data_IF_247001857369
#
_entry.id   IF_247001857369
#
_cell.length_a   1.000
_cell.length_b   1.000
_cell.length_c   1.000
_cell.angle_alpha   90.00
_cell.angle_beta   90.00
_cell.angle_gamma   90.00
#
_symmetry.space_group_name_H-M   'P 1'
#
loop_
_entity.id
_entity.type
_entity.pdbx_description
1 polymer ?
#
# COMPACT_ATOMS: atom_id res chain seq x y z
N UNK A 1 29.64 -37.30 23.68
CA UNK A 1 28.04 -38.26 22.77
C UNK A 1 27.05 -37.88 23.42
N UNK A 2 26.60 -37.14 22.76
CA UNK A 2 25.18 -36.32 22.32
C UNK A 2 24.64 -34.92 22.19
N UNK A 3 25.49 -34.25 21.02
CA UNK A 3 24.50 -33.71 20.13
C UNK A 3 23.71 -33.08 20.38
N UNK A 4 24.14 -31.44 20.30
CA UNK A 4 22.85 -30.43 19.80
C UNK A 4 22.56 -30.20 19.11
N UNK A 5 21.44 -29.85 18.75
CA UNK A 5 20.78 -30.09 17.39
C UNK A 5 20.16 -28.30 17.38
N UNK A 6 20.84 -27.91 16.95
CA UNK A 6 20.74 -26.21 16.17
C UNK A 6 19.18 -26.46 15.84
N UNK A 7 18.05 -25.66 16.34
CA UNK A 7 16.76 -25.60 16.03
C UNK A 7 16.82 -24.10 14.94
N UNK A 8 17.22 -24.00 13.87
CA UNK A 8 17.57 -22.70 13.28
C UNK A 8 15.65 -22.35 12.93
N UNK A 9 15.75 -21.10 12.20
CA UNK A 9 14.23 -20.07 12.59
C UNK A 9 13.45 -20.85 11.26
N UNK A 10 12.34 -21.43 11.85
CA UNK A 10 11.32 -21.75 11.14
C UNK A 10 10.73 -20.10 9.81
N UNK A 11 11.08 -20.88 8.63
CA UNK A 11 10.18 -19.97 7.75
C UNK A 11 8.97 -20.39 7.57
N UNK A 12 7.90 -19.79 7.70
CA UNK A 12 6.82 -19.89 7.45
C UNK A 12 6.61 -20.28 5.85
N UNK A 13 6.23 -21.57 5.92
CA UNK A 13 5.59 -21.89 4.51
C UNK A 13 4.26 -21.38 3.66
N UNK A 14 4.74 -20.60 2.41
CA UNK A 14 3.81 -20.11 1.48
C UNK A 14 3.53 -20.96 0.96
N UNK A 15 2.10 -21.24 1.46
CA UNK A 15 1.45 -22.34 1.00
C UNK A 15 1.75 -22.16 -0.81
N UNK A 16 1.96 -23.51 -1.84
CA UNK A 16 1.94 -23.14 -3.07
C UNK A 16 0.66 -23.60 -3.41
N UNK A 17 -0.26 -22.43 -3.88
CA UNK A 17 -1.32 -22.92 -4.85
C UNK A 17 -0.93 -22.56 -5.88
N UNK A 18 -0.76 -23.31 -7.00
CA UNK A 18 -0.32 -23.23 -8.22
C UNK A 18 -1.86 -22.85 -9.23
N UNK A 19 -2.12 -21.77 -9.63
CA UNK A 19 -2.72 -21.85 -10.69
C UNK A 19 -2.31 -21.05 -12.04
N UNK A 20 -2.37 -21.44 -13.26
CA UNK A 20 -1.41 -20.64 -14.17
C UNK A 20 -2.71 -19.89 -14.56
N UNK A 21 -2.66 -18.56 -14.04
CA UNK A 21 -3.43 -17.53 -14.87
C UNK A 21 -2.85 -17.26 -16.14
N UNK A 22 -4.20 -17.13 -17.22
CA UNK A 22 -3.48 -17.37 -18.39
C UNK A 22 -4.17 -15.97 -19.32
N UNK A 23 -4.21 -14.65 -18.32
CA UNK A 23 -4.94 -13.92 -18.48
C UNK A 23 -3.56 -12.42 -18.07
N UNK A 24 -2.37 -12.95 -17.45
CA UNK A 24 -0.78 -11.98 -17.59
C UNK A 24 -1.58 -10.92 -16.07
N UNK A 25 -2.61 -11.24 -14.98
CA UNK A 25 -2.77 -10.51 -14.29
C UNK A 25 -1.97 -10.64 -13.06
N UNK A 26 -1.35 -9.32 -12.55
CA UNK A 26 -0.40 -9.68 -11.42
C UNK A 26 -0.78 -10.70 -10.21
N UNK A 27 -0.31 -11.57 -9.95
CA UNK A 27 -0.21 -12.84 -9.04
C UNK A 27 -0.98 -11.95 -7.61
N UNK A 28 -0.47 -10.93 -7.33
CA UNK A 28 -0.59 -9.98 -6.09
C UNK A 28 -1.57 -9.07 -6.61
N UNK A 29 -2.64 -8.91 -5.86
CA UNK A 29 -3.77 -7.11 -6.12
C UNK A 29 -3.86 -7.22 -4.71
N UNK A 30 -3.63 -5.29 -4.47
CA UNK A 30 -3.54 -4.68 -3.44
C UNK A 30 -4.94 -3.68 -3.06
N UNK A 31 -5.46 -3.86 -2.24
CA UNK A 31 -6.52 -2.65 -2.05
C UNK A 31 -6.13 -1.84 -0.70
N UNK A 32 -6.22 -0.79 -0.65
CA UNK A 32 -5.52 0.56 0.14
C UNK A 32 -7.18 1.05 0.74
N UNK A 33 -7.27 0.90 2.26
CA UNK A 33 -8.19 2.00 3.01
C UNK A 33 -7.44 2.66 4.06
N UNK A 34 -7.61 3.92 3.54
CA UNK A 34 -7.41 5.35 4.40
C UNK A 34 -8.41 5.32 5.20
N UNK A 35 -8.27 5.69 6.49
CA UNK A 35 -9.17 5.61 7.52
C UNK A 35 -8.56 7.14 8.11
N UNK A 36 -9.58 8.10 7.99
CA UNK A 36 -9.48 9.19 9.00
C UNK A 36 -11.04 10.48 8.36
N UNK A 37 -11.69 11.20 9.24
CA UNK A 37 -12.35 12.19 8.72
C UNK A 37 -11.86 13.25 8.25
N UNK A 38 -10.83 13.84 8.87
CA UNK A 38 -10.06 14.84 7.85
C UNK A 38 -9.71 14.27 6.20
N UNK A 39 -9.50 13.18 5.72
CA UNK A 39 -9.36 12.61 4.69
C UNK A 39 -10.93 12.90 3.96
N UNK A 40 -11.96 12.47 4.49
CA UNK A 40 -13.27 12.68 3.84
C UNK A 40 -13.50 13.71 4.00
N UNK A 41 -13.62 14.49 4.71
CA UNK A 41 -14.15 15.99 5.07
C UNK A 41 -13.08 16.95 4.01
N UNK A 42 -12.10 16.56 3.40
CA UNK A 42 -11.55 17.27 2.53
C UNK A 42 -9.99 18.36 3.50
N UNK A 43 -10.17 18.18 4.26
CA UNK A 43 -9.41 19.17 5.49
C UNK A 43 -8.01 18.35 4.97
N UNK A 44 -7.77 17.28 4.72
CA UNK A 44 -6.05 16.61 4.65
C UNK A 44 -6.48 15.80 3.51
N UNK A 45 -5.15 16.50 2.34
CA UNK A 45 -5.02 15.34 1.20
C UNK A 45 -4.26 13.94 1.71
N UNK A 46 -4.64 12.89 0.93
CA UNK A 46 -4.69 11.44 1.32
C UNK A 46 -3.50 10.95 0.76
N UNK A 47 -2.27 11.98 1.30
CA UNK A 47 -0.80 11.58 0.34
C UNK A 47 -0.19 9.71 0.25
N UNK A 48 -0.64 9.48 1.56
CA UNK A 48 -0.60 7.92 2.48
C UNK A 48 -0.87 7.25 1.10
N UNK A 49 -2.00 7.37 1.13
CA UNK A 49 -2.60 6.01 -0.29
C UNK A 49 -2.08 6.50 -1.79
N UNK A 50 -1.46 7.71 -1.94
CA UNK A 50 -0.77 7.71 -3.35
C UNK A 50 0.36 7.14 -3.17
N UNK A 51 1.19 7.34 -2.47
CA UNK A 51 3.02 6.99 -1.76
C UNK A 51 2.48 5.27 -1.69
N UNK A 52 1.32 4.94 -1.21
CA UNK A 52 1.53 3.28 -1.32
C UNK A 52 1.34 2.45 -2.56
N UNK A 53 0.17 3.51 -3.76
CA UNK A 53 -0.28 2.63 -4.59
C UNK A 53 1.34 3.26 -5.38
N UNK A 54 2.09 3.94 -5.52
CA UNK A 54 3.28 4.66 -6.50
C UNK A 54 4.09 3.13 -5.75
N UNK A 55 4.58 2.93 -4.44
CA UNK A 55 5.56 2.21 -4.15
C UNK A 55 5.47 0.38 -4.14
N UNK A 56 3.90 0.17 -3.91
CA UNK A 56 3.48 -0.80 -4.55
C UNK A 56 3.32 -1.66 -5.85
N UNK A 57 2.92 -0.64 -6.32
CA UNK A 57 3.28 -0.73 -8.26
C UNK A 57 4.34 -1.03 -8.36
N UNK A 58 5.77 -0.70 -7.89
CA UNK A 58 7.01 -0.59 -7.82
C UNK A 58 8.17 -2.23 -7.93
N UNK A 59 7.15 -2.47 -6.43
CA UNK A 59 7.15 -3.58 -5.98
C UNK A 59 6.02 -4.77 -6.42
N UNK A 60 5.70 -4.49 -7.39
CA UNK A 60 4.34 -5.85 -8.41
C UNK A 60 3.60 -6.75 -7.35
N UNK A 61 2.79 -5.35 -6.63
CA UNK A 61 1.38 -5.78 -5.98
C UNK A 61 0.73 -4.46 -6.69
N UNK A 62 0.20 -4.40 -7.45
CA UNK A 62 -0.70 -3.23 -8.40
C UNK A 62 -2.09 -3.15 -7.70
N UNK A 63 -2.37 -1.78 -7.11
CA UNK A 63 -3.38 -1.47 -6.12
C UNK A 63 -4.62 -1.74 -7.04
N UNK A 64 -6.19 -2.42 -6.79
CA UNK A 64 -7.09 -2.40 -7.12
C UNK A 64 -7.79 -1.49 -7.31
N UNK A 65 -7.63 -0.71 -5.92
CA UNK A 65 -8.49 0.11 -5.73
C UNK A 65 -8.00 0.92 -4.04
N UNK A 66 -8.37 1.98 -4.13
CA UNK A 66 -8.06 2.76 -3.11
C UNK A 66 -9.54 3.28 -2.35
N UNK A 67 -9.96 3.21 -1.04
CA UNK A 67 -10.99 3.33 -0.51
C UNK A 67 -10.80 4.97 0.56
N UNK A 68 -11.02 5.73 0.67
CA UNK A 68 -11.21 6.66 1.81
C UNK A 68 -12.57 6.61 3.22
N UNK A 69 -12.46 6.26 4.09
CA UNK A 69 -13.48 6.08 4.85
C UNK A 69 -13.32 6.84 6.04
N UNK A 70 -14.39 7.07 7.41
CA UNK A 70 -14.31 7.28 8.00
C UNK A 70 -13.58 6.92 9.55
N UNK A 71 -13.49 7.38 10.62
CA UNK A 71 -13.59 6.85 11.66
C UNK A 71 -14.63 6.25 12.59
N UNK A 72 -15.02 5.22 11.74
CA UNK A 72 -16.52 5.13 12.44
C UNK A 72 -16.24 3.66 12.39
N UNK A 73 -16.77 2.40 13.26
CA UNK A 73 -16.15 1.61 13.80
C UNK A 73 -16.99 0.27 12.87
N UNK A 74 -18.24 1.08 12.45
CA UNK A 74 -18.92 0.17 11.74
C UNK A 74 -18.66 0.41 10.19
N UNK A 75 -17.98 1.30 9.35
CA UNK A 75 -17.30 1.37 8.15
C UNK A 75 -16.16 1.21 7.78
N UNK A 76 -15.49 0.86 8.95
CA UNK A 76 -13.97 0.20 9.25
C UNK A 76 -14.45 -1.43 8.96
N UNK A 77 -15.39 -1.91 9.49
CA UNK A 77 -15.86 -3.61 9.87
C UNK A 77 -16.22 -3.64 8.47
N UNK A 78 -17.25 -3.13 7.72
CA UNK A 78 -17.71 -2.87 6.34
C UNK A 78 -16.81 -3.08 5.45
N UNK A 79 -16.01 -2.17 5.20
CA UNK A 79 -14.96 -2.20 4.33
C UNK A 79 -14.15 -3.44 4.57
N UNK A 80 -13.71 -3.85 5.81
CA UNK A 80 -12.16 -4.60 5.56
C UNK A 80 -13.06 -5.95 5.47
N UNK A 81 -14.27 -6.30 5.78
CA UNK A 81 -14.97 -7.49 5.44
C UNK A 81 -15.23 -7.55 3.81
N UNK A 82 -15.42 -6.23 3.09
CA UNK A 82 -15.52 -6.44 1.56
C UNK A 82 -14.16 -6.93 1.11
N UNK A 83 -13.25 -6.14 1.31
CA UNK A 83 -11.78 -6.49 0.95
C UNK A 83 -11.63 -8.73 0.97
N UNK A 84 -11.54 -8.54 2.60
CA UNK A 84 -11.72 -9.75 2.67
C UNK A 84 -12.35 -11.06 1.82
N UNK A 85 -13.63 -10.44 1.26
CA UNK A 85 -14.63 -11.19 0.47
C UNK A 85 -14.19 -11.19 -0.75
N UNK A 86 -13.39 -10.58 -1.37
CA UNK A 86 -12.72 -9.83 -3.23
C UNK A 86 -11.88 -11.09 -3.54
N UNK A 87 -12.35 -11.97 -4.37
CA UNK A 87 -11.12 -13.02 -4.55
C UNK A 87 -9.71 -12.46 -5.22
N UNK A 88 -10.10 -11.22 -5.63
CA UNK A 88 -8.62 -10.76 -6.80
C UNK A 88 -7.84 -9.54 -5.81
N UNK A 89 -8.18 -9.84 -4.53
CA UNK A 89 -7.75 -8.77 -3.58
C UNK A 89 -7.40 -9.98 -2.52
N UNK A 90 -5.46 -9.94 -2.67
CA UNK A 90 -4.81 -10.85 -1.63
C UNK A 90 -3.98 -9.75 -0.73
N UNK A 91 -3.74 -8.63 -0.83
CA UNK A 91 -2.98 -7.78 0.12
C UNK A 91 -4.06 -6.46 0.35
N UNK A 92 -4.77 -6.61 1.66
CA UNK A 92 -4.97 -5.19 2.20
C UNK A 92 -4.05 -4.00 3.02
N UNK A 93 -3.90 -3.07 2.73
CA UNK A 93 -3.27 -1.53 3.02
C UNK A 93 -3.99 -0.80 4.07
N UNK A 94 -3.96 -0.84 5.39
CA UNK A 94 -5.06 0.07 5.92
C UNK A 94 -4.32 0.91 6.57
N UNK A 95 -4.26 2.59 6.61
CA UNK A 95 -3.70 3.42 7.27
C UNK A 95 -4.66 4.71 7.83
N UNK A 96 -4.21 5.07 9.33
CA UNK A 96 -5.05 6.15 10.00
C UNK A 96 -5.59 5.15 11.33
N UNK A 97 -5.70 6.48 12.10
CA UNK A 97 -6.73 5.71 13.11
C UNK A 97 -5.97 5.15 14.58
N UNK A 98 -4.84 5.20 14.34
CA UNK A 98 -3.58 4.09 15.49
C UNK A 98 -3.36 4.83 16.75
N UNK A 99 -3.67 6.03 16.48
CA UNK A 99 -3.45 7.22 17.97
C UNK A 99 -3.65 6.85 18.86
N UNK A 100 -3.84 8.13 20.05
CA UNK A 100 -4.11 7.58 21.52
C UNK A 100 -5.44 8.37 22.09
N UNK A 101 -6.25 8.97 20.81
CA UNK A 101 -7.29 9.25 20.75
C UNK A 101 -8.50 8.76 20.90
N UNK A 102 -9.89 8.93 21.46
CA UNK A 102 -11.25 8.24 21.46
C UNK A 102 -11.63 7.81 20.02
N UNK A 103 -11.41 8.52 19.05
CA UNK A 103 -11.23 8.78 17.68
C UNK A 103 -10.41 7.55 16.95
N UNK A 104 -9.50 7.21 17.28
CA UNK A 104 -8.47 5.89 16.75
C UNK A 104 -9.17 5.15 17.06
N UNK A 105 -9.99 4.20 16.54
CA UNK A 105 -10.75 3.27 16.59
C UNK A 105 -10.55 2.17 15.54
N UNK A 106 -9.38 2.26 14.72
CA UNK A 106 -9.11 0.88 13.81
C UNK A 106 -8.56 0.13 14.48
N UNK A 107 -7.84 -0.63 15.47
CA UNK A 107 -7.70 -1.58 15.87
C UNK A 107 -8.52 -2.25 16.71
N UNK A 108 -9.39 -1.92 17.10
CA UNK A 108 -10.88 -2.37 17.82
C UNK A 108 -11.37 -2.91 16.27
N UNK A 109 -11.68 -1.89 15.43
CA UNK A 109 -12.18 -2.22 14.43
C UNK A 109 -12.12 -3.49 13.63
N UNK A 110 -10.83 -3.30 13.36
CA UNK A 110 -9.79 -4.91 12.70
C UNK A 110 -10.35 -5.59 13.47
N UNK A 111 -10.03 -6.16 14.81
CA UNK A 111 -10.43 -7.19 15.75
C UNK A 111 -11.86 -7.58 15.78
N UNK A 112 -13.05 -7.06 15.81
CA UNK A 112 -14.01 -7.14 15.19
C UNK A 112 -14.27 -7.45 13.55
N UNK A 113 -13.63 -6.98 12.88
CA UNK A 113 -13.77 -7.78 11.33
C UNK A 113 -12.86 -8.86 11.30
N UNK A 114 -12.10 -9.02 12.00
CA UNK A 114 -11.25 -10.40 12.13
C UNK A 114 -11.78 -11.72 13.36
N UNK A 115 -13.09 -11.06 14.01
CA UNK A 115 -13.46 -11.95 14.91
C UNK A 115 -12.53 -12.49 16.12
N UNK A 116 -11.41 -11.48 16.60
CA UNK A 116 -10.60 -11.51 17.00
C UNK A 116 -10.89 -10.59 18.65
N UNK A 117 -9.98 -10.96 19.34
CA UNK A 117 -9.66 -9.84 20.86
C UNK A 117 -8.89 -9.23 20.72
N UNK A 118 -9.01 -8.30 21.80
CA UNK A 118 -7.73 -6.71 21.78
C UNK A 118 -7.10 -7.48 23.13
N UNK A 119 -5.69 -7.27 22.51
CA UNK A 119 -4.56 -7.76 23.83
C UNK A 119 -3.77 -6.64 23.71
N UNK A 120 -3.14 -6.36 24.89
CA UNK A 120 -2.07 -5.32 25.31
C UNK A 120 -0.50 -6.25 24.84
N UNK A 121 -0.10 -5.44 24.07
CA UNK A 121 1.24 -6.16 23.50
C UNK A 121 2.18 -5.70 24.11
N UNK A 122 3.12 -6.58 24.61
CA UNK A 122 3.93 -6.31 26.02
C UNK A 122 5.53 -5.74 25.18
N UNK A 123 5.65 -6.01 23.88
CA UNK A 123 6.63 -5.38 23.32
C UNK A 123 6.66 -3.62 22.65
N UNK A 124 5.30 -3.72 22.20
CA UNK A 124 4.83 -2.12 22.26
C UNK A 124 4.54 -1.39 23.47
N UNK A 125 4.17 -2.05 24.52
CA UNK A 125 3.85 -1.08 25.79
C UNK A 125 5.34 -0.89 26.65
N UNK A 126 5.98 -1.79 26.35
CA UNK A 126 7.22 -1.48 26.25
C UNK A 126 8.22 -0.07 25.90
N UNK A 127 7.99 -0.37 24.66
CA UNK A 127 8.47 0.93 23.78
C UNK A 127 8.01 1.88 24.00
N UNK A 128 6.76 2.37 24.25
CA UNK A 128 6.21 3.37 24.39
C UNK A 128 6.64 3.59 25.72
N UNK A 129 6.71 3.33 27.45
CA UNK A 129 7.21 3.66 28.48
C UNK A 129 8.32 4.20 28.44
N UNK A 130 9.18 3.14 27.71
CA UNK A 130 10.79 3.79 27.09
C UNK A 130 10.63 5.29 26.79
N UNK A 131 9.58 5.58 25.42
CA UNK A 131 9.55 6.74 24.99
C UNK A 131 8.98 8.15 25.54
N UNK A 132 8.19 7.07 26.53
CA UNK A 132 7.68 8.44 27.61
C UNK A 132 8.46 9.22 28.11
N UNK A 133 9.26 8.10 29.11
CA UNK A 133 10.73 8.17 29.84
C UNK A 133 11.58 9.37 29.93
N UNK A 134 11.39 9.30 28.35
CA UNK A 134 12.99 10.05 27.34
C UNK A 134 11.91 11.11 26.94
N UNK A 135 11.42 11.35 26.72
CA UNK A 135 10.22 12.59 26.45
C UNK A 135 9.70 13.65 27.68
N UNK A 136 10.28 12.46 29.01
CA UNK A 136 9.98 13.60 30.40
C UNK A 136 11.09 13.76 30.28
N UNK A 137 12.48 13.07 29.89
CA UNK A 137 13.87 13.34 30.90
C UNK A 137 14.63 14.34 29.73
N UNK A 138 13.57 14.51 28.64
CA UNK A 138 13.91 15.67 27.39
C UNK A 138 12.98 17.30 27.89
N UNK A 139 12.33 17.30 29.21
CA UNK A 139 11.48 18.21 29.00
C UNK A 139 10.09 18.57 27.97
N UNK A 140 9.78 17.62 27.63
CA UNK A 140 9.00 17.55 26.30
C UNK A 140 7.35 16.88 27.09
N UNK A 141 7.36 16.29 28.19
CA UNK A 141 6.69 15.99 29.09
C UNK A 141 6.38 16.51 30.83
N UNK A 142 5.63 16.88 31.48
CA UNK A 142 5.50 17.55 32.60
C UNK A 142 5.57 15.81 33.42
N UNK A 143 5.10 14.57 32.83
CA UNK A 143 5.46 13.78 33.51
C UNK A 143 5.79 12.24 33.16
N UNK A 144 6.73 11.30 33.48
CA UNK A 144 6.98 10.33 32.88
C UNK A 144 5.76 9.15 32.74
N UNK A 145 4.68 9.18 33.21
CA UNK A 145 3.68 8.79 33.04
C UNK A 145 2.90 8.08 32.01
N UNK A 146 2.67 7.26 31.77
CA UNK A 146 2.07 6.48 30.65
C UNK A 146 0.42 6.47 30.74
N UNK A 147 0.32 7.32 29.66
CA UNK A 147 -1.62 7.46 29.83
C UNK A 147 -2.24 6.32 29.66
N UNK A 148 -3.60 6.24 29.29
CA UNK A 148 -4.50 5.51 28.80
C UNK A 148 -4.46 5.30 27.62
N UNK A 149 -4.24 6.70 26.67
CA UNK A 149 -4.00 6.84 25.57
C UNK A 149 -3.69 6.68 24.97
N UNK A 150 -1.57 6.57 25.59
CA UNK A 150 -0.54 5.66 25.31
C UNK A 150 -1.09 4.49 25.01
N UNK A 151 -1.76 3.60 26.28
CA UNK A 151 -1.55 2.38 26.01
C UNK A 151 -3.14 1.88 24.96
N UNK A 152 -3.51 2.61 24.43
CA UNK A 152 -4.48 1.88 23.63
C UNK A 152 -3.30 1.86 22.33
N UNK A 153 -2.70 2.61 22.07
CA UNK A 153 -1.83 2.60 20.59
C UNK A 153 -0.96 0.83 21.15
N UNK A 154 -0.91 0.55 22.01
CA UNK A 154 -0.55 -0.72 22.39
C UNK A 154 -1.38 -2.34 22.55
N UNK A 155 -2.48 -1.59 22.29
CA UNK A 155 -3.87 -2.40 22.53
C UNK A 155 -4.18 -2.84 20.69
N UNK A 156 -3.62 -4.01 20.65
CA UNK A 156 -3.82 -4.83 19.12
C UNK A 156 -4.91 -5.69 18.86
N UNK A 157 -6.01 -6.13 17.65
CA UNK A 157 -6.15 -7.79 17.67
C UNK A 157 -5.08 -8.76 18.08
N UNK A 158 -5.69 -9.67 18.80
CA UNK A 158 -4.96 -10.92 18.89
C UNK A 158 -4.41 -11.60 17.82
N UNK A 159 -3.29 -12.86 17.85
CA UNK A 159 -2.45 -13.34 17.07
C UNK A 159 -1.90 -12.75 15.92
N UNK A 160 -1.07 -11.21 16.14
CA UNK A 160 -1.17 -11.10 14.91
C UNK A 160 0.15 -11.75 14.15
N UNK A 161 0.34 -11.89 12.88
CA UNK A 161 1.22 -12.35 11.90
C UNK A 161 2.58 -11.62 12.61
N UNK A 162 2.93 -10.42 12.09
CA UNK A 162 3.74 -10.10 12.72
C UNK A 162 3.52 -8.04 13.44
N UNK A 163 4.39 -8.19 14.31
CA UNK A 163 4.24 -6.43 14.59
C UNK A 163 5.19 -5.65 14.11
N UNK A 164 5.19 -4.57 13.94
CA UNK A 164 6.42 -4.23 12.93
C UNK A 164 6.85 -2.68 13.91
N UNK A 165 7.87 -3.00 14.20
CA UNK A 165 8.20 -1.40 14.83
C UNK A 165 8.59 -0.09 14.30
N UNK A 166 7.31 0.91 15.62
CA UNK A 166 7.78 2.19 14.57
C UNK A 166 8.63 2.70 15.47
N UNK A 167 10.03 3.38 14.65
CA UNK A 167 11.27 3.93 14.98
C UNK A 167 10.78 5.76 14.96
N UNK A 168 9.76 5.88 14.44
CA UNK A 168 9.52 7.48 14.10
C UNK A 168 8.00 7.59 15.52
N UNK A 169 7.54 6.87 15.61
CA UNK A 169 6.08 6.86 16.13
C UNK A 169 6.24 5.69 17.73
N UNK A 170 4.91 5.94 18.04
CA UNK A 170 4.64 4.84 19.51
C UNK A 170 3.75 3.85 18.68
N UNK A 171 2.65 3.92 17.84
CA UNK A 171 1.89 2.65 17.29
C UNK A 171 2.64 2.18 16.40
N UNK A 172 2.88 0.62 16.71
CA UNK A 172 3.11 0.03 15.68
C UNK A 172 2.36 -0.04 14.49
N UNK A 173 3.40 -0.41 13.38
CA UNK A 173 1.92 -1.24 12.42
C UNK A 173 2.21 -2.68 12.51
N UNK A 174 0.96 -3.65 11.87
CA UNK A 174 0.56 -5.32 12.30
C UNK A 174 0.02 -5.62 11.24
N UNK A 175 0.81 -6.68 10.95
CA UNK A 175 -0.02 -7.52 9.86
C UNK A 175 -0.57 -8.94 10.55
N UNK A 176 -1.53 -8.90 10.02
CA UNK A 176 -2.08 -10.32 10.18
C UNK A 176 -2.64 -11.23 8.68
N UNK A 177 -3.12 -12.09 9.02
CA UNK A 177 -3.63 -12.72 8.02
C UNK A 177 -5.02 -14.12 8.34
N UNK A 178 -5.71 -13.59 7.33
CA UNK A 178 -7.22 -13.99 7.35
C UNK A 178 -7.54 -14.33 5.08
N UNK A 179 -7.92 -15.33 5.78
CA UNK A 179 -9.03 -15.93 4.52
C UNK A 179 -7.94 -16.09 2.92
N UNK A 180 -6.82 -16.30 3.37
CA UNK A 180 -5.57 -16.35 2.85
C UNK A 180 -5.12 -15.04 2.14
N UNK A 181 -5.33 -14.09 3.05
CA UNK A 181 -4.50 -12.62 2.27
C UNK A 181 -3.78 -11.91 3.49
N UNK A 182 -3.12 -10.91 3.36
CA UNK A 182 -2.07 -10.32 4.24
C UNK A 182 -2.60 -9.01 4.07
N UNK A 183 -3.14 -8.40 5.71
CA UNK A 183 -3.32 -7.41 6.16
C UNK A 183 -2.66 -6.66 6.74
N UNK A 184 -2.02 -5.54 6.71
CA UNK A 184 -1.05 -4.62 7.06
C UNK A 184 -1.61 -3.21 7.67
N UNK A 185 -1.96 -3.15 8.79
CA UNK A 185 -2.53 -1.85 9.62
C UNK A 185 -1.18 -1.09 9.91
N UNK A 186 -1.24 0.31 9.20
CA UNK A 186 -0.54 0.81 9.59
C UNK A 186 -0.44 2.51 9.94
N UNK A 187 0.36 3.33 10.60
CA UNK A 187 -0.68 4.62 11.28
C UNK A 187 -0.90 5.57 10.29
N UNK A 188 -1.41 6.74 10.59
CA UNK A 188 -1.95 7.69 9.96
C UNK A 188 -0.72 8.69 9.60
N UNK A 189 0.55 8.75 10.29
CA UNK A 189 1.47 9.70 9.87
C UNK A 189 2.27 9.04 8.80
N UNK A 190 2.37 9.97 8.13
CA UNK A 190 3.14 9.88 6.65
C UNK A 190 4.81 9.07 6.85
N UNK A 191 5.25 9.86 8.11
CA UNK A 191 6.72 9.47 7.94
C UNK A 191 6.74 7.93 9.25
N UNK A 192 5.86 8.11 9.77
CA UNK A 192 5.71 6.89 10.71
C UNK A 192 5.54 5.76 9.85
N UNK A 193 4.20 5.47 8.71
CA UNK A 193 3.79 4.49 8.09
C UNK A 193 4.84 4.56 7.06
N UNK A 194 5.26 5.62 6.21
CA UNK A 194 6.46 5.33 5.56
C UNK A 194 7.95 4.43 5.88
N UNK A 195 8.12 4.94 7.21
CA UNK A 195 9.19 4.48 7.59
C UNK A 195 8.88 3.03 7.97
N UNK A 196 7.61 2.32 8.72
CA UNK A 196 7.46 1.25 8.74
C UNK A 196 7.25 0.48 7.73
N UNK A 197 6.63 0.96 6.40
CA UNK A 197 6.49 0.26 5.11
C UNK A 197 8.19 0.21 4.73
N UNK A 198 8.90 1.54 4.40
CA UNK A 198 10.32 0.53 3.82
C UNK A 198 11.18 0.02 5.17
N UNK A 199 11.61 -0.04 5.93
CA UNK A 199 12.17 -0.71 6.90
C UNK A 199 12.18 -1.71 7.56
N UNK A 200 11.10 -2.33 7.39
CA UNK A 200 10.05 -3.43 8.04
C UNK A 200 9.55 -4.16 7.34
N UNK A 201 8.77 -3.59 6.66
CA UNK A 201 7.59 -4.40 5.78
C UNK A 201 7.83 -4.73 4.85
N UNK A 202 8.50 -3.79 3.30
CA UNK A 202 8.99 -3.97 2.43
C UNK A 202 9.82 -5.26 2.07
N UNK A 203 10.95 -5.66 2.81
CA UNK A 203 12.18 -6.13 2.87
C UNK A 203 11.81 -7.53 3.44
N UNK A 204 10.88 -7.67 4.04
CA UNK A 204 10.76 -9.10 4.79
C UNK A 204 8.93 -9.30 4.47
N UNK A 205 8.32 -8.92 3.42
CA UNK A 205 6.93 -9.10 2.66
C UNK A 205 6.64 -8.84 1.45
N UNK A 206 7.18 -8.22 1.12
CA UNK A 206 6.78 -7.69 -0.25
C UNK A 206 8.29 -7.88 -1.39
N UNK A 207 8.60 -9.14 -1.29
CA UNK A 207 9.69 -9.67 -2.29
C UNK A 207 9.36 -10.50 -3.13
N UNK A 208 7.87 -10.76 -3.64
CA UNK A 208 7.60 -11.67 -4.18
C UNK A 208 6.92 -11.28 -5.62
N UNK A 209 7.09 -9.80 -5.36
CA UNK A 209 6.12 -8.97 -7.16
C UNK A 209 6.96 -8.84 -8.41
N UNK A 210 6.28 -9.09 -8.99
CA UNK A 210 7.08 -9.04 -10.58
C UNK A 210 6.50 -6.98 -10.85
N UNK A 211 7.55 -6.41 -10.75
CA UNK A 211 7.12 -5.04 -11.33
C UNK A 211 6.44 -4.81 -12.79
N UNK A 212 5.82 -3.91 -13.09
CA UNK A 212 5.46 -4.00 -14.17
C UNK A 212 6.01 -3.03 -14.67
N UNK A 213 6.51 -3.13 -16.22
CA UNK A 213 7.41 -2.12 -17.02
C UNK A 213 6.83 -1.13 -17.24
N UNK A 214 6.97 0.09 -17.08
CA UNK A 214 6.32 1.53 -17.34
C UNK A 214 7.39 2.49 -18.26
N UNK A 215 6.91 2.83 -19.67
CA UNK A 215 7.47 3.66 -20.56
C UNK A 215 6.59 5.08 -20.73
N UNK A 216 7.26 6.13 -20.85
CA UNK A 216 6.17 7.69 -20.90
C UNK A 216 6.72 8.14 -22.40
N UNK A 217 6.08 8.48 -23.44
CA UNK A 217 6.30 9.57 -23.63
C UNK A 217 5.66 11.00 -23.81
N UNK A 218 6.74 12.24 -24.01
CA UNK A 218 5.90 13.37 -23.45
C UNK A 218 5.70 14.29 -24.64
N UNK A 219 4.07 14.98 -24.88
CA UNK A 219 4.49 15.77 -26.25
C UNK A 219 3.97 17.20 -26.05
N UNK A 220 4.76 18.01 -25.98
CA UNK A 220 4.50 19.54 -25.84
C UNK A 220 3.06 20.23 -26.32
N UNK A 221 2.09 20.72 -26.71
CA UNK A 221 0.82 21.02 -27.12
C UNK A 221 0.33 20.31 -27.92
N UNK A 222 0.43 18.78 -27.67
CA UNK A 222 -0.23 17.91 -28.75
C UNK A 222 -1.85 17.84 -28.30
N UNK A 223 -2.74 17.80 -28.87
CA UNK A 223 -4.19 17.58 -28.86
C UNK A 223 -4.19 16.19 -28.55
N UNK A 224 -4.70 15.51 -27.35
CA UNK A 224 -5.10 13.99 -26.73
C UNK A 224 -6.25 13.40 -27.72
N UNK A 225 -7.11 14.04 -28.29
CA UNK A 225 -8.00 13.56 -29.24
C UNK A 225 -7.29 12.85 -30.97
N UNK A 226 -6.83 13.34 -30.93
CA UNK A 226 -5.91 13.18 -32.22
C UNK A 226 -4.45 11.50 -32.03
N UNK A 227 -4.54 11.17 -30.89
CA UNK A 227 -4.27 9.62 -30.40
C UNK A 227 -5.21 8.68 -30.54
N UNK A 228 -6.28 9.39 -30.47
CA UNK A 228 -7.51 8.09 -29.57
C UNK A 228 -7.39 7.11 -31.22
N UNK A 229 -7.50 7.07 -32.45
CA UNK A 229 -7.47 6.48 -33.35
C UNK A 229 -6.37 4.95 -33.64
N UNK A 230 -4.99 5.49 -32.85
CA UNK A 230 -3.98 5.04 -32.34
C UNK A 230 -4.10 4.05 -31.30
N UNK A 231 -4.76 5.07 -29.95
CA UNK A 231 -4.93 4.31 -28.75
C UNK A 231 -5.43 2.89 -28.97
N UNK A 232 -7.00 3.06 -29.91
CA UNK A 232 -7.75 2.38 -30.23
C UNK A 232 -7.10 0.92 -30.78
N UNK A 233 -6.17 1.38 -31.90
CA UNK A 233 -5.68 0.43 -32.44
C UNK A 233 -4.26 -0.50 -31.77
N UNK A 234 -4.13 0.51 -30.67
CA UNK A 234 -3.12 -0.09 -29.62
C UNK A 234 -3.49 -1.43 -28.78
N UNK A 235 -4.92 -1.06 -28.49
CA UNK A 235 -5.71 -1.98 -27.44
C UNK A 235 -5.89 -3.09 -28.06
N UNK A 236 -6.76 -3.24 -29.00
CA UNK A 236 -6.51 -4.12 -29.85
C UNK A 236 -5.43 -5.40 -30.44
N UNK A 237 -4.31 -4.75 -30.56
CA UNK A 237 -3.30 -5.32 -31.23
C UNK A 237 -2.48 -5.69 -29.79
N UNK A 238 -2.65 -4.92 -28.60
CA UNK A 238 -1.69 -4.95 -27.25
C UNK A 238 -2.45 -5.51 -26.27
N UNK A 239 -3.25 -6.37 -25.91
CA UNK A 239 -4.18 -6.18 -24.65
C UNK A 239 -3.09 -6.90 -23.51
N UNK A 240 -2.33 -7.23 -23.35
CA UNK A 240 -1.19 -7.01 -22.54
C UNK A 240 -0.36 -5.72 -22.03
N UNK A 241 -0.51 -4.52 -22.62
CA UNK A 241 0.09 -3.23 -22.55
C UNK A 241 -1.12 -2.50 -22.57
N UNK A 242 -1.06 -1.71 -21.08
CA UNK A 242 -2.40 -0.93 -20.79
C UNK A 242 -1.41 0.79 -21.44
N UNK A 243 -2.35 1.42 -22.59
CA UNK A 243 -1.96 2.82 -22.66
C UNK A 243 -3.01 3.70 -22.57
N UNK A 244 -2.46 4.52 -21.68
CA UNK A 244 -3.13 5.93 -21.73
C UNK A 244 -2.60 6.88 -21.31
N UNK A 245 -3.51 8.06 -21.35
CA UNK A 245 -3.26 9.58 -22.20
C UNK A 245 -3.30 10.31 -21.04
N UNK A 246 -3.03 11.29 -20.28
CA UNK A 246 -2.85 12.31 -19.53
C UNK A 246 -2.25 13.85 -19.65
N UNK A 247 -3.03 14.71 -19.84
CA UNK A 247 -2.90 15.78 -20.56
C UNK A 247 -2.21 16.96 -19.04
N UNK A 248 -1.46 17.62 -19.33
CA UNK A 248 -1.31 18.28 -18.20
C UNK A 248 -1.50 19.94 -18.91
N UNK A 249 -2.41 20.66 -18.21
CA UNK A 249 -2.96 21.59 -18.70
C UNK A 249 -2.38 22.78 -18.32
N UNK A 250 -1.42 22.79 -17.28
CA UNK A 250 -0.35 23.97 -16.95
C UNK A 250 0.90 24.02 -17.62
N UNK A 251 1.84 22.68 -17.52
CA UNK A 251 2.68 22.63 -18.43
C UNK A 251 2.47 22.63 -19.64
N UNK A 252 1.15 22.21 -20.42
CA UNK A 252 0.95 22.26 -21.83
C UNK A 252 1.70 20.85 -22.50
N UNK A 253 1.47 19.90 -21.76
CA UNK A 253 2.14 19.06 -21.71
C UNK A 253 0.92 17.48 -21.77
N UNK A 254 1.28 16.44 -22.51
CA UNK A 254 0.42 15.53 -22.94
C UNK A 254 1.39 14.11 -22.82
N UNK A 255 0.96 13.84 -21.79
CA UNK A 255 2.07 12.64 -21.61
C UNK A 255 0.86 11.02 -21.98
N UNK A 256 1.80 10.15 -22.54
CA UNK A 256 1.54 9.08 -23.09
C UNK A 256 2.23 7.84 -22.36
N UNK A 257 1.35 7.23 -21.51
CA UNK A 257 2.22 6.13 -20.77
C UNK A 257 1.85 4.85 -21.48
N UNK A 258 2.55 3.43 -21.42
CA UNK A 258 2.89 2.23 -21.62
C UNK A 258 2.72 1.55 -20.24
N UNK A 259 2.08 0.30 -19.84
CA UNK A 259 2.10 -0.42 -18.73
C UNK A 259 2.50 -1.63 -19.21
N UNK A 260 2.88 -2.36 -18.92
CA UNK A 260 3.11 -4.24 -19.07
C UNK A 260 4.11 -4.67 -18.04
N UNK A 261 3.80 -5.83 -18.06
CA UNK A 261 4.72 -6.68 -17.89
C UNK A 261 6.10 -7.50 -18.77
N UNK A 262 5.93 -7.53 -19.73
CA UNK A 262 6.89 -7.80 -20.83
C UNK A 262 7.58 -6.42 -21.51
N UNK A 263 9.00 -6.63 -21.05
CA UNK A 263 9.56 -5.27 -21.03
C UNK A 263 9.83 -4.93 -22.63
N UNK A 264 9.95 -6.01 -23.23
CA UNK A 264 9.58 -6.18 -24.81
C UNK A 264 8.69 -5.55 -25.74
N UNK A 265 7.56 -5.90 -24.95
CA UNK A 265 6.15 -5.67 -25.46
C UNK A 265 6.25 -4.45 -25.06
N UNK A 266 6.37 -3.83 -24.09
CA UNK A 266 5.94 -2.20 -23.61
C UNK A 266 7.07 -1.42 -24.52
N UNK A 267 8.13 -1.66 -24.77
CA UNK A 267 8.96 -1.10 -25.99
C UNK A 267 8.54 -1.29 -27.36
N UNK A 268 7.55 -2.49 -27.58
CA UNK A 268 7.63 -2.29 -29.34
C UNK A 268 6.28 -1.48 -28.98
N UNK A 269 5.15 -1.04 -28.53
CA UNK A 269 4.03 -0.05 -28.08
C UNK A 269 4.84 1.22 -28.21
N UNK A 270 5.55 1.38 -27.14
CA UNK A 270 6.31 2.62 -27.26
C UNK A 270 6.79 3.58 -28.80
N UNK A 271 7.59 2.43 -29.24
CA UNK A 271 8.16 2.57 -30.66
C UNK A 271 7.02 2.89 -31.45
N UNK A 272 5.66 1.55 -31.78
CA UNK A 272 4.93 2.21 -32.34
C UNK A 272 4.24 4.03 -32.09
N UNK A 273 4.11 4.03 -30.69
CA UNK A 273 3.22 5.32 -30.92
C UNK A 273 4.43 6.26 -31.54
N UNK A 274 5.76 6.39 -31.05
CA UNK A 274 6.72 7.29 -31.58
C UNK A 274 6.33 7.09 -32.81
N UNK A 275 7.07 6.79 -33.97
CA UNK A 275 6.29 6.86 -35.27
C UNK A 275 4.88 7.47 -35.53
N UNK A 276 4.22 6.48 -35.19
CA UNK A 276 2.92 7.59 -35.47
C UNK A 276 2.76 8.61 -35.02
N UNK A 277 3.01 8.99 -33.82
CA UNK A 277 2.74 10.62 -33.63
C UNK A 277 4.13 11.46 -34.50
N UNK A 278 5.17 11.19 -35.10
CA UNK A 278 5.84 11.66 -36.12
C UNK A 278 5.24 12.29 -37.03
N UNK A 279 4.69 11.04 -37.78
CA UNK A 279 3.87 10.76 -39.10
C UNK A 279 2.76 11.83 -39.16
N UNK A 280 2.03 12.13 -37.69
CA UNK A 280 0.93 13.16 -37.45
C UNK A 280 1.87 14.55 -37.03
N UNK A 281 3.21 14.93 -37.32
CA UNK A 281 4.12 15.81 -37.03
C UNK A 281 4.13 16.35 -35.53
N UNK A 282 4.16 15.37 -34.56
CA UNK A 282 3.89 15.44 -32.94
C UNK A 282 5.64 14.47 -32.84
N UNK A 283 6.36 15.34 -32.09
CA UNK A 283 7.56 14.57 -31.62
C UNK A 283 7.41 14.69 -29.96
N UNK A 284 7.28 12.89 -29.83
CA UNK A 284 7.54 12.94 -28.08
C UNK A 284 9.12 12.68 -27.62
N UNK A 285 9.06 13.20 -26.82
CA UNK A 285 10.38 12.72 -25.97
C UNK A 285 10.46 11.48 -24.79
N UNK A 286 11.32 10.38 -25.12
CA UNK A 286 10.79 9.30 -23.89
C UNK A 286 11.84 10.05 -22.37
N UNK A 287 11.08 9.11 -21.73
CA UNK A 287 11.76 9.19 -20.13
C UNK A 287 11.44 7.85 -19.68
#
# INVERSE_FOLDING_TARGET
MRDDEATGPLTPGLGRMGSKDPAGISRYNSAIVAIGDELVGGFTLDSNSHWLAERLRLLGYPVKRITAIRDRPEEIVEQLRRELSDPEVTHVFVSGGLGPTPDDRTFASVAQALGREQVIWEETRARIERRVRRMHEAGLLESPDVTEGNLRMARIPAEPAHVFKNRRGMAPGVMYEADGKSIFVLPGVPLEMKGIFTEELEPQFLSGGSAATVRELRFTFAVEARFYPLMRELEEKYPDVSVGSYPNFETKELVIRCLGKDPKRVDEVIEVIRRRSAELGMTGEAR
#
